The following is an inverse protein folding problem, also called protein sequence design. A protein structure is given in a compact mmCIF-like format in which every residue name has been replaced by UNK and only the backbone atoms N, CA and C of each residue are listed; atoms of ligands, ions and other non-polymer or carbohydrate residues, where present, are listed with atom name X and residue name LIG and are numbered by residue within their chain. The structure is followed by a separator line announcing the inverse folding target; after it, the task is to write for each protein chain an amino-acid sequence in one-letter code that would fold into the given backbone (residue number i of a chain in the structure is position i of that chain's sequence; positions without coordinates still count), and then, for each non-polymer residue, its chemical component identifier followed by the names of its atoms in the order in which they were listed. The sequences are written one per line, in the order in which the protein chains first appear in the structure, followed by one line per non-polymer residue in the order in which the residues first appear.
data_IF_236884510203
#
_entry.id   IF_236884510203
#
_cell.length_a   1.000
_cell.length_b   1.000
_cell.length_c   1.000
_cell.angle_alpha   90.00
_cell.angle_beta   90.00
_cell.angle_gamma   90.00
#
_symmetry.space_group_name_H-M   'P 1'
#
loop_
_entity.id
_entity.type
_entity.pdbx_description
1 polymer ?
#
# COMPACT_ATOMS: atom_id res chain seq x y z
N UNK A 1 -19.73 13.52 8.08
CA UNK A 1 -20.23 11.84 8.07
C UNK A 1 -19.07 11.10 7.36
N UNK A 2 -19.51 9.77 7.49
CA UNK A 2 -18.61 8.77 6.21
C UNK A 2 -18.39 9.18 5.25
N UNK A 3 -19.21 9.65 4.52
CA UNK A 3 -18.83 10.07 3.25
C UNK A 3 -17.96 11.41 2.68
N UNK A 4 -17.79 12.34 4.05
CA UNK A 4 -17.46 13.25 3.47
C UNK A 4 -15.92 12.85 4.45
N UNK A 5 -15.92 12.85 5.78
CA UNK A 5 -14.55 12.76 6.34
C UNK A 5 -13.73 11.42 6.46
N UNK A 6 -14.04 10.36 5.28
CA UNK A 6 -13.14 9.58 5.44
C UNK A 6 -12.67 9.28 3.85
N UNK A 7 -11.23 9.63 4.07
CA UNK A 7 -10.17 9.63 2.84
C UNK A 7 -9.78 8.22 1.80
N UNK A 8 -9.99 7.26 2.50
CA UNK A 8 -10.79 5.72 1.87
C UNK A 8 -11.61 5.69 0.76
N UNK A 9 -11.47 6.20 -0.36
CA UNK A 9 -12.46 6.05 -1.59
C UNK A 9 -13.72 4.63 -1.42
N UNK A 10 -12.78 3.91 -1.21
CA UNK A 10 -13.12 2.11 -0.78
C UNK A 10 -14.97 2.53 -0.03
N UNK A 11 -14.58 2.94 1.38
CA UNK A 11 -15.04 3.42 2.44
C UNK A 11 -16.42 4.11 2.06
N UNK A 12 -15.74 5.46 1.33
CA UNK A 12 -16.35 6.43 0.62
C UNK A 12 -17.85 5.88 -0.40
N UNK A 13 -17.43 5.10 -1.07
CA UNK A 13 -18.12 4.25 -2.22
C UNK A 13 -18.97 3.21 -1.41
N UNK A 14 -18.57 2.98 -0.82
CA UNK A 14 -19.59 1.62 0.36
C UNK A 14 -20.45 2.50 1.48
N UNK A 15 -19.90 3.55 1.23
CA UNK A 15 -21.01 4.69 2.15
C UNK A 15 -22.32 5.06 1.48
N UNK A 16 -22.01 5.68 -0.15
CA UNK A 16 -22.42 6.08 -0.46
C UNK A 16 -23.73 4.95 -1.36
N UNK A 17 -23.22 3.62 -1.52
CA UNK A 17 -24.13 2.56 -1.78
C UNK A 17 -25.19 2.06 -0.49
N UNK A 18 -24.64 1.91 0.25
CA UNK A 18 -25.73 1.97 1.77
C UNK A 18 -26.73 2.79 1.87
N UNK A 19 -26.00 4.46 1.88
CA UNK A 19 -27.20 5.39 2.17
C UNK A 19 -28.16 5.34 0.71
N UNK A 20 -27.99 5.34 -0.63
CA UNK A 20 -28.32 5.18 -1.68
C UNK A 20 -29.94 3.74 -1.53
N UNK A 21 -29.16 3.00 -0.90
CA UNK A 21 -30.25 1.80 -0.46
C UNK A 21 -31.27 1.61 0.43
N UNK A 22 -30.55 2.21 1.90
CA UNK A 22 -31.60 2.63 2.90
C UNK A 22 -32.39 3.68 2.37
N UNK A 23 -32.38 4.66 1.37
CA UNK A 23 -33.39 6.01 1.04
C UNK A 23 -34.03 5.79 0.44
N UNK A 24 -33.82 4.53 -0.90
CA UNK A 24 -34.87 4.02 -2.10
C UNK A 24 -35.80 3.15 -1.42
N UNK A 25 -34.80 2.22 -0.63
CA UNK A 25 -35.77 0.70 0.39
C UNK A 25 -35.13 0.21 1.48
N UNK A 26 -35.83 0.74 2.94
CA UNK A 26 -35.45 -0.16 3.82
C UNK A 26 -35.58 -1.79 3.81
N UNK A 27 -36.74 -2.08 3.22
CA UNK A 27 -36.66 -3.87 3.22
C UNK A 27 -35.74 -4.35 2.37
N UNK A 28 -35.83 -3.85 1.08
CA UNK A 28 -34.77 -4.05 0.15
C UNK A 28 -33.16 -4.86 0.83
N UNK A 29 -33.41 -2.87 1.37
CA UNK A 29 -31.74 -3.12 2.14
C UNK A 29 -31.71 -4.31 3.02
N UNK A 30 -32.17 -4.63 3.71
CA UNK A 30 -32.69 -5.54 5.03
C UNK A 30 -32.54 -6.98 4.57
N UNK A 31 -33.00 -7.59 3.28
CA UNK A 31 -32.87 -8.73 2.71
C UNK A 31 -31.46 -8.93 2.21
N UNK A 32 -30.46 -7.54 1.41
CA UNK A 32 -29.11 -7.62 0.54
C UNK A 32 -28.40 -7.85 2.21
N UNK A 33 -28.43 -6.91 3.07
CA UNK A 33 -27.36 -6.78 4.24
C UNK A 33 -27.29 -8.12 5.28
N UNK A 34 -28.20 -9.03 5.39
CA UNK A 34 -28.66 -10.06 6.16
C UNK A 34 -29.16 -11.17 5.51
N UNK A 35 -28.65 -10.91 4.16
CA UNK A 35 -28.99 -12.75 3.21
C UNK A 35 -27.55 -13.39 3.63
N UNK A 36 -28.19 -15.03 3.81
CA UNK A 36 -27.29 -15.65 4.28
C UNK A 36 -26.07 -15.57 3.13
N UNK A 37 -24.50 -15.25 3.86
CA UNK A 37 -23.08 -15.55 3.48
C UNK A 37 -22.96 -17.15 2.61
N UNK A 38 -22.46 -17.32 2.36
CA UNK A 38 -22.30 -18.55 1.72
C UNK A 38 -21.23 -19.03 2.40
N UNK A 39 -21.18 -20.38 2.88
CA UNK A 39 -20.09 -20.85 3.88
C UNK A 39 -18.89 -20.24 2.76
N UNK A 40 -17.80 -19.87 4.40
CA UNK A 40 -16.23 -19.85 3.79
C UNK A 40 -15.80 -20.87 3.20
N UNK A 41 -15.56 -20.20 1.75
CA UNK A 41 -14.73 -21.49 0.77
C UNK A 41 -13.59 -22.22 2.03
N UNK A 42 -13.65 -23.87 2.33
CA UNK A 42 -12.19 -24.06 3.09
C UNK A 42 -11.30 -23.66 2.74
N UNK A 43 -10.11 -22.98 3.45
CA UNK A 43 -8.85 -22.02 3.06
C UNK A 43 -8.03 -23.37 2.31
N UNK A 44 -7.92 -23.90 1.51
CA UNK A 44 -7.20 -25.20 0.60
C UNK A 44 -6.00 -24.59 0.61
N UNK A 45 -4.47 -25.31 1.62
CA UNK A 45 -3.39 -24.64 0.97
C UNK A 45 -3.04 -25.64 -0.64
N UNK A 46 -4.07 -25.62 -1.06
CA UNK A 46 -3.76 -25.94 -2.95
C UNK A 46 -2.89 -25.19 -3.67
N UNK A 47 -1.91 -25.41 -3.55
CA UNK A 47 -0.98 -25.05 -4.70
C UNK A 47 -1.50 -25.10 -6.14
N UNK A 48 -1.81 -24.32 -6.70
CA UNK A 48 -2.32 -24.01 -8.64
C UNK A 48 -1.11 -24.90 -9.26
N UNK A 49 -2.02 -26.17 -9.95
CA UNK A 49 -1.00 -27.13 -10.88
C UNK A 49 0.60 -26.34 -11.61
N UNK A 50 0.18 -25.04 -12.06
CA UNK A 50 1.55 -24.77 -12.74
C UNK A 50 2.37 -24.24 -11.59
N UNK A 51 1.78 -23.92 -10.65
CA UNK A 51 3.30 -23.11 -9.51
C UNK A 51 3.60 -24.24 -8.97
N UNK A 52 2.86 -25.60 -9.09
CA UNK A 52 3.22 -26.72 -8.26
C UNK A 52 4.58 -27.54 -9.12
N UNK A 53 4.29 -27.29 -10.28
CA UNK A 53 5.34 -28.20 -11.14
C UNK A 53 6.47 -27.20 -11.35
N UNK A 54 6.27 -26.42 -11.77
CA UNK A 54 7.56 -25.38 -11.38
C UNK A 54 8.51 -25.33 -9.64
N UNK A 55 7.53 -25.63 -8.95
CA UNK A 55 8.56 -25.65 -7.17
C UNK A 55 8.97 -27.21 -6.95
N UNK A 56 8.29 -28.31 -8.06
CA UNK A 56 8.68 -29.55 -8.29
C UNK A 56 10.29 -29.58 -9.00
N UNK A 57 10.06 -28.63 -9.96
CA UNK A 57 11.43 -28.82 -10.39
C UNK A 57 12.28 -27.61 -9.72
N UNK A 58 12.05 -27.33 -8.65
CA UNK A 58 13.08 -26.23 -7.80
C UNK A 58 13.50 -27.12 -6.31
N UNK A 59 13.19 -28.47 -6.53
CA UNK A 59 13.14 -28.75 -4.90
C UNK A 59 14.63 -28.51 -4.60
N UNK A 60 14.81 -28.25 -3.08
CA UNK A 60 16.02 -27.68 -2.33
C UNK A 60 16.50 -26.54 -2.65
N UNK A 61 15.85 -26.23 -3.64
CA UNK A 61 15.82 -24.27 -3.53
C UNK A 61 15.18 -23.59 -2.42
N UNK A 62 15.50 -22.30 -2.46
CA UNK A 62 14.57 -21.37 -1.37
C UNK A 62 13.17 -21.58 -1.51
N UNK A 63 12.87 -21.46 -2.81
CA UNK A 63 11.42 -21.26 -4.18
C UNK A 63 10.46 -22.38 -3.19
N UNK A 64 11.19 -23.63 -3.23
CA UNK A 64 10.10 -24.24 -2.78
C UNK A 64 9.85 -24.09 -1.00
N UNK A 65 10.84 -23.64 -0.18
CA UNK A 65 10.45 -23.40 1.10
C UNK A 65 9.44 -22.14 1.32
N UNK A 66 9.70 -20.90 0.37
CA UNK A 66 8.78 -20.04 0.46
C UNK A 66 7.53 -20.01 -0.20
N UNK A 67 7.52 -21.38 -1.06
CA UNK A 67 6.37 -21.58 -2.26
C UNK A 67 6.56 -20.45 -2.83
N UNK A 68 7.18 -19.55 -3.73
CA UNK A 68 7.14 -18.25 -4.58
C UNK A 68 8.12 -18.67 -5.40
N UNK A 69 7.93 -18.20 -6.75
CA UNK A 69 8.72 -18.59 -7.77
C UNK A 69 10.22 -18.08 -7.67
N UNK A 70 11.23 -18.44 -7.86
CA UNK A 70 12.59 -17.94 -7.86
C UNK A 70 13.01 -16.25 -8.36
N UNK A 71 11.86 -16.07 -9.35
CA UNK A 71 12.18 -14.71 -10.12
C UNK A 71 11.39 -13.77 -9.27
N UNK A 72 10.97 -13.80 -8.15
CA UNK A 72 9.89 -13.23 -7.42
C UNK A 72 10.69 -12.40 -6.56
N UNK A 73 12.00 -13.14 -6.38
CA UNK A 73 12.86 -12.77 -5.07
C UNK A 73 14.05 -12.43 -5.43
N UNK A 74 14.46 -13.66 -6.68
CA UNK A 74 15.96 -13.33 -7.09
C UNK A 74 15.97 -12.08 -8.35
N UNK A 75 17.01 -10.78 -7.73
CA UNK A 75 17.26 -10.05 -9.03
C UNK A 75 18.35 -9.80 -9.75
N UNK A 76 18.35 -10.37 -11.13
CA UNK A 76 19.87 -10.22 -11.46
C UNK A 76 19.86 -8.41 -11.25
N UNK A 77 21.18 -8.13 -11.54
CA UNK A 77 21.67 -6.90 -11.60
C UNK A 77 21.73 -6.07 -12.19
N UNK A 78 21.03 -6.24 -13.25
CA UNK A 78 20.05 -5.46 -13.98
C UNK A 78 18.49 -5.18 -13.94
N UNK A 79 18.28 -5.81 -13.33
CA UNK A 79 16.85 -5.64 -13.10
C UNK A 79 16.30 -4.58 -11.80
N UNK A 80 17.34 -4.85 -10.83
CA UNK A 80 17.39 -3.90 -9.56
C UNK A 80 16.78 -2.22 -9.91
N UNK A 81 15.44 -1.93 -9.68
CA UNK A 81 14.79 -0.55 -9.47
C UNK A 81 15.88 0.50 -9.05
N UNK A 82 16.63 1.33 -9.82
CA UNK A 82 17.27 2.23 -9.36
C UNK A 82 18.55 2.07 -9.03
N UNK A 83 18.90 1.33 -9.42
CA UNK A 83 20.83 1.39 -9.72
C UNK A 83 21.15 1.03 -11.16
N UNK A 84 21.70 2.46 -11.27
CA UNK A 84 22.21 3.01 -12.70
C UNK A 84 23.11 2.37 -13.14
N UNK A 85 23.61 0.97 -14.09
CA UNK A 85 24.27 0.84 -14.94
C UNK A 85 25.91 0.89 -15.24
N UNK A 86 26.18 2.02 -14.53
CA UNK A 86 27.73 2.89 -14.95
C UNK A 86 28.37 3.05 -13.55
N UNK A 87 27.13 2.32 -12.43
CA UNK A 87 28.18 2.92 -11.12
C UNK A 87 29.89 2.40 -10.67
N UNK A 88 29.92 1.37 -11.09
CA UNK A 88 31.10 0.29 -11.11
C UNK A 88 32.22 0.42 -12.64
N UNK A 89 33.26 0.82 -11.76
CA UNK A 89 34.54 0.83 -12.15
C UNK A 89 35.25 2.72 -13.00
N UNK A 90 35.31 3.44 -11.55
CA UNK A 90 36.12 4.54 -11.46
C UNK A 90 37.13 3.74 -10.81
N UNK A 91 38.40 3.27 -11.01
CA UNK A 91 39.74 2.91 -10.15
C UNK A 91 40.33 4.41 -10.20
N UNK A 92 40.61 5.23 -8.95
CA UNK A 92 41.46 6.25 -8.86
C UNK A 92 41.70 6.53 -7.19
N UNK A 93 42.66 5.63 -7.29
CA UNK A 93 43.94 5.59 -6.08
C UNK A 93 44.15 7.27 -6.45
N UNK A 94 44.19 8.11 -5.13
CA UNK A 94 45.36 8.47 -4.60
C UNK A 94 45.05 9.57 -3.80
N UNK A 95 45.71 9.27 -2.17
CA UNK A 95 46.24 10.42 -1.08
C UNK A 95 45.10 11.56 -0.86
N UNK A 96 45.93 11.37 0.46
CA UNK A 96 45.26 12.15 2.02
C UNK A 96 44.97 13.17 2.49
N UNK A 97 44.23 13.99 2.87
CA UNK A 97 44.07 15.40 3.93
C UNK A 97 44.92 16.40 3.92
N UNK A 98 44.39 17.27 4.93
CA UNK A 98 43.37 17.92 5.01
C UNK A 98 42.92 19.64 5.83
N UNK A 99 42.22 19.73 6.18
CA UNK A 99 41.65 21.39 6.95
C UNK A 99 41.05 22.46 6.56
N UNK A 100 39.84 22.59 7.15
CA UNK A 100 39.37 23.66 7.69
C UNK A 100 38.51 24.83 6.89
N UNK A 101 37.36 25.26 7.41
CA UNK A 101 36.60 26.63 8.58
C UNK A 101 35.22 27.38 7.95
N UNK A 102 34.98 28.02 8.66
CA UNK A 102 34.15 29.10 8.20
C UNK A 102 32.52 28.77 7.31
N UNK A 103 31.08 28.93 7.71
CA UNK A 103 30.85 29.71 9.17
C UNK A 103 29.31 29.43 8.59
N UNK A 104 28.13 29.54 9.73
CA UNK A 104 26.59 30.26 10.34
C UNK A 104 25.87 30.74 9.13
N UNK A 105 24.81 30.33 9.06
CA UNK A 105 23.61 31.51 9.44
C UNK A 105 22.47 30.59 9.83
N UNK A 106 21.89 31.06 10.63
CA UNK A 106 20.34 30.48 11.01
C UNK A 106 19.24 31.27 10.04
N UNK A 107 17.92 31.12 10.30
CA UNK A 107 16.91 31.51 10.03
C UNK A 107 15.69 30.96 9.69
N UNK A 108 15.24 30.63 11.04
CA UNK A 108 13.27 31.33 11.02
C UNK A 108 12.52 31.38 10.52
N UNK A 109 11.48 30.40 10.59
CA UNK A 109 10.35 30.48 11.42
C UNK A 109 9.08 31.69 10.28
N UNK A 110 7.95 30.73 10.66
CA UNK A 110 6.84 31.72 10.71
C UNK A 110 5.69 30.53 10.08
N UNK A 111 4.85 29.80 10.83
CA UNK A 111 3.61 30.44 11.32
C UNK A 111 2.74 31.23 10.82
N UNK A 112 1.76 30.61 10.35
CA UNK A 112 0.50 30.92 10.31
C UNK A 112 -0.61 30.05 10.26
N UNK A 113 -1.15 30.23 11.84
CA UNK A 113 -2.64 30.09 12.23
C UNK A 113 -3.44 30.75 11.47
N UNK A 114 -4.41 30.46 10.52
CA UNK A 114 -5.84 31.52 10.60
C UNK A 114 -7.09 30.47 10.85
N UNK A 115 -7.89 31.03 11.48
CA UNK A 115 -9.07 30.65 12.32
C UNK A 115 -9.88 31.51 11.00
N UNK A 116 -10.93 30.54 11.04
CA UNK A 116 -12.18 30.49 11.11
C UNK A 116 -13.19 29.79 10.41
N UNK A 117 -14.36 29.18 10.92
CA UNK A 117 -15.75 29.69 10.52
C UNK A 117 -16.25 27.88 10.25
N UNK A 118 -16.43 27.14 11.59
CA UNK A 118 -17.78 26.34 11.71
C UNK A 118 -19.06 26.81 11.06
N UNK A 119 -19.78 26.27 9.81
CA UNK A 119 -20.74 25.96 9.55
C UNK A 119 -21.85 25.05 10.74
N UNK A 120 -22.39 25.73 11.74
CA UNK A 120 -23.57 24.97 12.46
C UNK A 120 -24.34 24.14 11.10
N UNK A 121 -24.63 22.88 11.63
CA UNK A 121 -25.46 22.12 11.12
C UNK A 121 -26.26 21.68 11.46
N UNK A 122 -27.58 22.02 12.41
CA UNK A 122 -28.09 21.40 13.00
C UNK A 122 -29.06 20.47 12.31
N UNK A 123 -29.08 19.06 12.64
CA UNK A 123 -30.30 18.10 11.99
C UNK A 123 -30.76 17.35 13.92
N UNK A 124 -32.13 17.93 13.92
CA UNK A 124 -32.53 17.49 14.90
C UNK A 124 -33.08 16.27 14.57
N UNK A 125 -32.98 14.99 14.76
CA UNK A 125 -33.79 13.99 15.38
C UNK A 125 -33.37 12.97 16.66
#
# INVERSE_FOLDING_TARGET
TATEKCANPDVRDRAYVYWRLLSADPAAARSVALAEKSPPLPVSSDLPAPLLDELVAELGCVSSVLQIPAPHFVYTKSERPGIPRNAALQPSLDEESPTQSGTDNAGASDAAVIADGEPELLISF
#
